data_IF_223886978051
#
_entry.id   IF_223886978051
#
_cell.length_a   1.000
_cell.length_b   1.000
_cell.length_c   1.000
_cell.angle_alpha   90.00
_cell.angle_beta   90.00
_cell.angle_gamma   90.00
#
_symmetry.space_group_name_H-M   'P 1'
#
loop_
_entity.id
_entity.type
_entity.pdbx_description
1 polymer ?
#
# COMPACT_ATOMS: atom_id res chain seq x y z
N UNK A 1 -0.30 0.73 -18.49
CA UNK A 1 -1.21 1.91 -18.33
C UNK A 1 0.45 3.12 -18.53
N UNK A 2 -0.14 3.82 -19.84
CA UNK A 2 1.08 4.89 -20.01
C UNK A 2 0.54 6.16 -19.01
N UNK A 3 1.30 6.40 -18.38
CA UNK A 3 1.44 7.65 -17.37
C UNK A 3 1.79 8.58 -18.05
N UNK A 4 1.35 9.86 -18.80
CA UNK A 4 2.16 10.90 -19.20
C UNK A 4 1.38 11.58 -18.16
N UNK A 5 2.08 11.39 -17.17
CA UNK A 5 1.75 12.42 -15.59
C UNK A 5 2.98 12.49 -15.09
N UNK A 6 2.84 13.98 -14.71
CA UNK A 6 4.64 14.01 -13.80
C UNK A 6 4.42 14.17 -12.77
N UNK A 7 4.76 13.80 -11.85
CA UNK A 7 4.59 13.61 -10.31
C UNK A 7 5.82 14.24 -9.40
N UNK A 8 4.85 15.53 -8.80
CA UNK A 8 6.07 16.79 -8.40
C UNK A 8 5.61 16.01 -6.94
N UNK A 9 4.80 14.96 -6.18
CA UNK A 9 4.26 15.08 -4.64
C UNK A 9 3.67 16.11 -4.06
N UNK A 10 2.91 16.18 -5.16
CA UNK A 10 1.77 17.74 -4.30
C UNK A 10 0.42 16.88 -4.14
N UNK A 11 -0.33 17.37 -3.86
CA UNK A 11 -2.11 16.77 -3.74
C UNK A 11 -2.75 16.73 -5.36
N UNK A 12 -2.02 17.43 -6.28
CA UNK A 12 -3.08 17.10 -7.77
C UNK A 12 -2.47 15.72 -8.02
N UNK A 13 -1.08 15.32 -7.21
CA UNK A 13 -0.57 13.99 -7.69
C UNK A 13 -1.60 12.62 -6.98
N UNK A 14 -1.97 12.82 -5.71
CA UNK A 14 -2.77 12.32 -4.85
C UNK A 14 -4.29 12.38 -5.75
N UNK A 15 -5.09 13.26 -6.26
CA UNK A 15 -6.21 13.19 -6.92
C UNK A 15 -5.82 12.57 -8.00
N UNK A 16 -4.87 12.70 -8.65
CA UNK A 16 -4.51 11.76 -10.16
C UNK A 16 -4.57 10.21 -9.82
N UNK A 17 -3.66 10.27 -9.02
CA UNK A 17 -3.67 8.72 -8.47
C UNK A 17 -5.24 8.23 -7.83
N UNK A 18 -5.71 8.96 -7.40
CA UNK A 18 -7.00 8.55 -6.95
C UNK A 18 -8.08 8.05 -8.21
N UNK A 19 -8.48 8.92 -8.69
CA UNK A 19 -9.13 8.74 -10.22
C UNK A 19 -8.62 7.64 -10.56
N UNK A 20 -7.19 7.22 -11.19
CA UNK A 20 -6.85 5.72 -11.76
C UNK A 20 -7.12 4.83 -10.66
N UNK A 21 -7.15 4.84 -9.57
CA UNK A 21 -7.65 3.68 -8.58
C UNK A 21 -9.08 3.63 -8.38
N UNK A 22 -9.55 4.40 -8.22
CA UNK A 22 -10.82 4.27 -8.39
C UNK A 22 -11.73 3.75 -9.97
N UNK A 23 -10.83 3.91 -10.96
CA UNK A 23 -11.35 3.67 -12.44
C UNK A 23 -11.29 2.23 -12.67
N UNK A 24 -9.80 1.81 -11.93
CA UNK A 24 -9.02 -0.06 -11.71
C UNK A 24 -10.50 -0.82 -11.19
N UNK A 25 -10.63 -0.30 -10.07
CA UNK A 25 -11.57 -0.72 -8.41
C UNK A 25 -12.94 -0.89 -8.94
N UNK A 26 -13.60 0.20 -9.92
CA UNK A 26 -14.94 0.36 -10.07
C UNK A 26 -15.38 1.10 -9.09
N UNK A 27 -14.88 1.85 -8.72
CA UNK A 27 -15.57 2.43 -7.43
C UNK A 27 -15.76 4.36 -8.44
N UNK A 28 -16.90 4.53 -8.59
CA UNK A 28 -17.38 5.94 -7.97
C UNK A 28 -15.88 7.28 -7.71
N UNK A 29 -15.65 7.77 -8.00
CA UNK A 29 -14.57 9.29 -8.04
C UNK A 29 -15.73 10.15 -7.01
N UNK A 30 -16.75 10.07 -7.81
CA UNK A 30 -17.62 11.20 -7.35
C UNK A 30 -17.98 11.26 -5.57
N UNK A 31 -17.78 10.17 -5.44
CA UNK A 31 -18.57 9.83 -3.68
C UNK A 31 -17.62 9.81 -2.88
N UNK A 32 -16.31 10.47 -3.46
CA UNK A 32 -15.14 10.40 -2.83
C UNK A 32 -14.80 11.79 -2.07
N UNK A 33 -14.41 12.18 -0.95
CA UNK A 33 -13.57 13.72 -0.59
C UNK A 33 -12.11 13.17 -0.05
N UNK A 34 -11.09 13.64 -0.79
CA UNK A 34 -10.10 13.13 -0.41
C UNK A 34 -9.57 14.81 0.59
N UNK A 35 -8.88 13.78 1.43
CA UNK A 35 -8.28 15.01 2.51
C UNK A 35 -7.19 14.51 3.06
N UNK A 36 -6.32 15.82 2.90
CA UNK A 36 -4.49 15.26 3.56
C UNK A 36 -4.67 15.84 5.06
N UNK A 37 -4.22 15.09 5.51
CA UNK A 37 -3.15 15.48 7.14
C UNK A 37 -2.00 15.20 7.05
N UNK A 38 -0.95 16.04 8.59
CA UNK A 38 0.11 16.05 9.13
C UNK A 38 -0.34 15.68 9.81
N UNK A 39 0.36 14.72 10.86
CA UNK A 39 0.71 14.12 12.15
C UNK A 39 1.62 14.69 12.67
N UNK A 40 1.59 15.32 13.48
CA UNK A 40 3.09 15.85 14.51
C UNK A 40 3.82 15.65 14.41
N UNK A 41 5.01 16.16 13.56
CA UNK A 41 6.63 15.28 13.57
C UNK A 41 7.17 14.50 14.68
N UNK A 42 7.73 13.70 14.79
CA UNK A 42 8.49 12.89 15.87
C UNK A 42 9.34 13.83 15.99
N UNK A 43 9.58 14.27 17.53
CA UNK A 43 10.76 15.65 17.94
C UNK A 43 11.75 14.82 17.90
N UNK A 44 12.60 15.56 17.28
CA UNK A 44 13.68 15.69 17.38
C UNK A 44 14.39 15.71 18.53
N UNK A 45 15.16 14.72 19.16
CA UNK A 45 15.95 14.79 20.21
C UNK A 45 17.62 15.11 19.95
N UNK A 46 17.87 15.55 19.96
CA UNK A 46 19.49 15.93 19.88
C UNK A 46 20.89 15.26 19.78
N UNK A 47 20.00 13.61 19.93
CA UNK A 47 21.31 12.69 20.33
C UNK A 47 20.56 11.26 19.17
N UNK A 48 19.93 11.69 18.24
CA UNK A 48 20.34 10.80 17.28
C UNK A 48 19.69 9.60 17.34
N UNK A 49 18.94 9.23 18.53
CA UNK A 49 17.90 8.12 19.23
C UNK A 49 16.79 8.36 18.39
N UNK A 50 15.76 7.90 17.81
CA UNK A 50 14.59 7.47 17.40
C UNK A 50 14.18 6.81 18.82
N UNK A 51 13.33 7.37 19.49
CA UNK A 51 12.92 6.30 20.69
C UNK A 51 11.26 6.51 20.21
N UNK A 52 10.48 5.06 19.67
CA UNK A 52 9.03 4.71 19.26
C UNK A 52 8.51 4.55 20.79
N UNK A 53 8.08 5.67 21.56
CA UNK A 53 7.28 5.40 22.90
C UNK A 53 6.22 6.24 22.79
N UNK A 54 5.21 5.54 22.01
CA UNK A 54 3.54 6.03 22.11
C UNK A 54 3.03 5.11 20.68
N UNK A 55 1.77 4.44 21.98
CA UNK A 55 0.85 4.11 21.02
C UNK A 55 -0.28 5.14 19.71
N UNK A 56 0.40 5.76 19.49
CA UNK A 56 -0.47 6.72 18.44
C UNK A 56 0.22 5.74 17.24
N UNK A 57 -0.83 4.90 16.44
CA UNK A 57 -1.01 4.56 15.20
C UNK A 57 -1.08 5.56 14.26
N UNK A 58 0.10 6.32 13.88
CA UNK A 58 0.42 6.81 12.71
C UNK A 58 0.09 6.00 11.24
N UNK A 59 -1.47 6.21 10.81
CA UNK A 59 -2.03 6.26 9.49
C UNK A 59 -1.16 6.03 8.67
N UNK A 60 -1.01 5.55 7.82
CA UNK A 60 -0.39 6.38 6.44
C UNK A 60 -1.89 7.12 5.42
N UNK A 61 -3.08 6.32 5.57
CA UNK A 61 -4.20 6.76 5.40
C UNK A 61 -5.22 6.34 5.94
N UNK A 62 -6.70 6.75 6.21
CA UNK A 62 -7.85 6.23 6.74
C UNK A 62 -9.22 6.51 5.67
N UNK A 63 -10.20 5.21 5.50
CA UNK A 63 -11.13 5.57 5.29
C UNK A 63 -12.54 6.28 5.98
N UNK A 64 -13.34 6.86 6.25
CA UNK A 64 -14.10 7.20 7.17
C UNK A 64 -15.73 7.35 6.60
N UNK A 65 -16.44 6.59 6.58
CA UNK A 65 -18.12 6.53 6.07
C UNK A 65 -18.99 7.53 7.05
N UNK A 66 -19.67 8.69 6.57
CA UNK A 66 -20.79 9.21 7.00
C UNK A 66 -21.57 9.20 7.57
N UNK A 67 -22.88 9.43 8.12
CA UNK A 67 -24.14 9.08 8.14
C UNK A 67 -24.75 9.56 7.15
N UNK A 68 -24.76 10.48 5.78
CA UNK A 68 -24.85 10.89 5.30
C UNK A 68 -24.63 10.13 3.71
N UNK A 69 -23.59 9.16 4.15
CA UNK A 69 -23.29 8.48 2.86
C UNK A 69 -22.12 9.40 2.07
N UNK A 70 -21.70 10.46 2.73
CA UNK A 70 -20.01 10.77 2.10
C UNK A 70 -19.71 10.35 3.00
N UNK A 71 -18.11 9.53 1.72
CA UNK A 71 -16.69 9.13 2.89
C UNK A 71 -15.57 10.22 2.04
N UNK A 72 -15.05 10.22 3.13
CA UNK A 72 -13.70 10.83 3.34
C UNK A 72 -12.79 9.57 3.01
N UNK A 73 -11.62 9.83 2.25
CA UNK A 73 -10.30 9.34 2.20
C UNK A 73 -9.59 10.14 2.30
N UNK A 74 -8.63 9.44 3.93
CA UNK A 74 -7.73 10.54 4.33
C UNK A 74 -6.52 10.37 4.10
N UNK A 75 -5.44 10.81 3.27
CA UNK A 75 -4.17 10.69 2.80
C UNK A 75 -3.16 11.83 4.11
N UNK A 76 -2.17 10.81 4.76
CA UNK A 76 -1.04 11.52 5.17
C UNK A 76 0.21 11.90 4.82
N UNK A 77 0.35 13.60 4.47
CA UNK A 77 1.14 14.11 3.96
C UNK A 77 2.58 13.80 3.28
N UNK A 78 3.19 13.24 4.16
CA UNK A 78 4.51 11.94 3.82
C UNK A 78 4.19 11.15 2.54
N UNK A 79 3.04 10.80 2.49
CA UNK A 79 2.70 9.59 1.37
C UNK A 79 3.17 10.45 0.17
N UNK A 80 2.67 11.71 0.05
CA UNK A 80 2.56 12.57 -1.08
C UNK A 80 3.94 12.04 -1.52
N UNK A 81 4.85 12.14 -1.00
CA UNK A 81 6.25 12.20 -1.63
C UNK A 81 6.97 10.63 -2.16
N UNK A 82 6.23 9.83 -1.91
CA UNK A 82 6.30 8.74 -2.41
C UNK A 82 5.21 7.90 -3.45
N UNK A 83 5.14 8.03 -4.58
CA UNK A 83 4.17 7.49 -5.49
C UNK A 83 3.72 5.96 -5.35
N UNK A 84 4.72 5.33 -4.97
CA UNK A 84 4.62 3.32 -4.54
C UNK A 84 3.58 3.66 -3.46
N UNK A 85 4.23 4.72 -2.52
CA UNK A 85 3.73 4.33 -1.02
C UNK A 85 2.21 4.85 -1.08
N UNK A 86 2.22 6.40 -2.03
CA UNK A 86 0.36 6.29 -2.32
C UNK A 86 -0.43 6.23 -3.35
N UNK A 87 0.05 5.19 -4.24
CA UNK A 87 -1.11 4.14 -4.84
C UNK A 87 -1.37 3.13 -4.03
N UNK A 88 0.18 2.79 -3.75
CA UNK A 88 -0.69 2.00 -2.18
C UNK A 88 -1.70 1.86 -0.91
N UNK A 89 -1.59 3.13 -0.34
CA UNK A 89 -2.44 3.95 0.42
C UNK A 89 -3.84 4.22 0.10
N UNK A 90 -4.02 4.59 -1.22
CA UNK A 90 -4.85 5.00 -1.74
C UNK A 90 -5.68 3.64 -2.06
N UNK A 91 -5.09 2.62 -2.97
CA UNK A 91 -5.50 1.60 -2.98
C UNK A 91 -6.09 0.56 -2.06
N UNK A 92 -5.58 0.86 -0.77
CA UNK A 92 -6.04 0.08 0.68
C UNK A 92 -7.20 0.85 0.87
N UNK A 93 -7.12 1.79 1.13
CA UNK A 93 -8.63 2.48 1.42
C UNK A 93 -9.34 2.82 0.50
N UNK A 94 -9.10 2.41 -0.50
CA UNK A 94 -10.17 2.45 -1.77
C UNK A 94 -10.99 0.63 -1.40
N UNK A 95 -10.33 -0.30 -0.95
CA UNK A 95 -10.65 -1.50 -0.98
C UNK A 95 -11.75 -1.69 0.45
N UNK A 96 -11.25 -0.49 1.90
CA UNK A 96 -12.03 0.06 2.37
C UNK A 96 -13.66 -0.01 2.44
N UNK A 97 -13.59 0.94 1.07
CA UNK A 97 -14.99 1.53 0.49
C UNK A 97 -15.41 -0.02 -0.13
N UNK A 98 -15.05 -0.65 -0.73
CA UNK A 98 -15.38 -1.72 -1.72
C UNK A 98 -15.81 -2.95 -0.76
N UNK A 99 -15.24 -3.24 0.41
CA UNK A 99 -15.78 -4.09 1.54
C UNK A 99 -16.35 -3.52 2.44
N UNK A 100 -16.41 -2.65 3.18
CA UNK A 100 -17.05 -1.67 3.92
C UNK A 100 -18.40 -1.35 3.61
N UNK A 101 -18.32 -0.27 2.63
CA UNK A 101 -18.73 0.67 2.04
C UNK A 101 -19.99 0.13 1.15
N UNK A 102 -19.47 -0.76 0.33
CA UNK A 102 -20.32 -1.47 -0.25
C UNK A 102 -21.26 -2.67 0.18
N UNK A 103 -20.79 -3.00 2.10
CA UNK A 103 -21.14 -3.88 2.73
C UNK A 103 -21.61 -5.53 2.01
N UNK A 104 -19.68 -5.77 1.72
CA UNK A 104 -19.27 -7.08 1.56
C UNK A 104 -18.91 -7.50 2.62
N UNK A 105 -18.29 -7.11 3.91
CA UNK A 105 -18.60 -7.61 5.16
C UNK A 105 -18.55 -6.38 6.50
N UNK A 106 -19.08 -6.89 7.25
CA UNK A 106 -19.94 -5.99 8.31
C UNK A 106 -18.67 -5.45 9.00
N UNK A 107 -17.58 -6.13 9.59
CA UNK A 107 -16.69 -5.50 10.54
C UNK A 107 -15.32 -5.27 9.85
N UNK A 108 -14.26 -3.99 9.97
CA UNK A 108 -13.16 -3.52 9.73
C UNK A 108 -12.08 -4.83 9.45
N UNK A 109 -11.89 -5.35 8.55
CA UNK A 109 -10.66 -6.48 8.24
C UNK A 109 -9.47 -5.92 7.34
N UNK A 110 -8.17 -5.44 8.26
CA UNK A 110 -7.24 -4.55 7.68
C UNK A 110 -6.65 -5.67 6.40
N UNK A 111 -6.73 -6.78 7.48
CA UNK A 111 -5.72 -7.84 6.46
C UNK A 111 -6.15 -7.99 5.03
N UNK A 112 -7.83 -8.63 4.82
CA UNK A 112 -8.64 -8.39 3.99
C UNK A 112 -8.46 -7.69 3.04
N UNK A 113 -8.26 -6.00 3.90
CA UNK A 113 -8.65 -5.05 2.31
C UNK A 113 -7.16 -5.19 2.07
N UNK A 114 -5.60 -5.29 3.01
CA UNK A 114 -4.05 -5.36 1.88
C UNK A 114 -4.34 -6.30 1.01
N UNK A 115 -5.07 -7.84 1.11
CA UNK A 115 -4.97 -8.60 -0.14
C UNK A 115 -6.30 -8.08 -1.10
N UNK A 116 -7.45 -7.99 -0.76
CA UNK A 116 -8.32 -7.00 -1.43
C UNK A 116 -7.80 -6.25 -2.72
N UNK A 117 -6.54 -5.24 -1.85
CA UNK A 117 -6.18 -4.37 -2.67
C UNK A 117 -5.09 -4.72 -3.76
N UNK A 118 -4.30 -5.77 -3.34
CA UNK A 118 -3.74 -6.87 -4.13
C UNK A 118 -3.96 -7.82 -5.16
N UNK A 119 -4.97 -8.47 -4.84
CA UNK A 119 -6.12 -8.86 -6.24
C UNK A 119 -6.59 -8.25 -6.93
N UNK A 120 -6.94 -6.73 -6.64
CA UNK A 120 -7.58 -5.68 -7.79
C UNK A 120 -6.55 -5.38 -8.73
N UNK A 121 -5.05 -5.81 -8.18
CA UNK A 121 -4.01 -5.05 -9.82
C UNK A 121 -3.04 -4.49 -8.61
N UNK A 122 -3.22 -3.83 -7.47
CA UNK A 122 -2.36 -3.29 -6.72
C UNK A 122 -0.97 -3.68 -6.09
N UNK A 123 -0.67 -5.23 -6.33
CA UNK A 123 0.18 -5.80 -5.52
C UNK A 123 1.19 -5.34 -5.85
N UNK A 124 1.74 -4.65 -7.01
CA UNK A 124 3.51 -4.12 -7.04
C UNK A 124 3.50 -3.54 -5.34
N UNK A 125 2.27 -2.31 -5.71
CA UNK A 125 2.69 -1.38 -4.89
C UNK A 125 2.77 -1.80 -3.25
N UNK A 126 1.56 -2.39 -3.40
CA UNK A 126 1.24 -2.70 -1.83
C UNK A 126 2.43 -3.75 -1.28
N UNK A 127 2.68 -5.06 -2.10
CA UNK A 127 3.81 -5.40 -1.80
C UNK A 127 5.30 -4.33 -1.48
N UNK A 128 5.97 -3.38 -2.36
CA UNK A 128 6.64 -2.48 -2.01
C UNK A 128 6.86 -1.89 -1.20
N UNK A 129 5.61 -1.31 -0.72
CA UNK A 129 5.38 -0.55 0.57
C UNK A 129 4.85 -0.98 1.83
N UNK A 130 5.31 -2.26 1.79
CA UNK A 130 5.42 -3.22 3.02
C UNK A 130 7.14 -3.32 3.45
N UNK A 131 8.15 -3.01 2.32
CA UNK A 131 9.42 -3.22 3.01
C UNK A 131 9.92 -2.39 3.39
N UNK A 132 10.21 -2.88 4.82
CA UNK A 132 10.66 -1.52 6.07
C UNK A 132 12.03 -1.34 4.83
N UNK A 133 12.38 0.36 4.56
CA UNK A 133 13.72 0.61 4.19
C UNK A 133 14.43 1.61 5.05
N UNK A 134 15.85 1.49 5.37
CA UNK A 134 16.48 2.49 5.73
C UNK A 134 17.46 3.17 5.16
N UNK A 135 17.13 4.83 5.00
CA UNK A 135 18.26 5.77 4.64
C UNK A 135 18.84 6.71 6.03
N UNK A 136 20.14 7.12 4.57
CA UNK A 136 20.87 7.65 5.81
C UNK A 136 20.52 9.23 5.04
N UNK A 137 20.65 10.06 5.50
CA UNK A 137 20.87 11.83 5.41
C UNK A 137 21.60 12.00 5.66
N UNK A 138 22.45 12.91 5.11
CA UNK A 138 23.81 13.70 5.44
C UNK A 138 23.26 15.43 5.31
N UNK A 139 22.97 16.42 6.62
CA UNK A 139 23.10 17.57 6.37
C UNK A 139 24.51 18.18 6.25
N UNK A 140 24.51 19.78 6.57
CA UNK A 140 25.66 20.03 6.16
C UNK A 140 26.65 19.90 7.93
N UNK A 141 25.62 19.59 8.67
CA UNK A 141 26.66 19.38 10.26
C UNK A 141 26.33 17.93 11.11
N UNK A 142 24.91 17.28 10.44
CA UNK A 142 24.27 16.03 10.91
C UNK A 142 24.20 15.00 9.71
N UNK A 143 24.48 13.61 10.15
CA UNK A 143 24.27 12.54 9.76
C UNK A 143 22.81 11.85 10.25
N UNK A 144 22.09 11.19 9.52
CA UNK A 144 20.83 10.96 10.43
C UNK A 144 20.61 9.64 9.90
N UNK A 145 19.57 9.17 10.33
CA UNK A 145 18.44 7.54 9.75
C UNK A 145 17.05 8.10 9.58
N UNK A 146 16.52 7.87 8.25
CA UNK A 146 15.29 7.86 8.05
C UNK A 146 15.37 7.01 7.84
N UNK A 147 13.98 6.00 8.35
CA UNK A 147 13.08 4.62 8.17
C UNK A 147 11.96 5.38 7.53
N UNK A 148 11.23 4.13 6.13
CA UNK A 148 10.25 4.15 4.95
C UNK A 148 9.86 2.90 4.63
N UNK A 149 8.68 2.99 4.58
CA UNK A 149 8.35 1.73 4.13
C UNK A 149 7.73 0.93 5.58
N UNK A 150 7.01 -0.39 5.54
CA UNK A 150 6.84 -1.56 6.20
C UNK A 150 5.34 -0.94 6.82
N UNK A 151 4.79 0.17 6.18
CA UNK A 151 3.22 0.20 5.74
C UNK A 151 2.53 -0.83 5.49
N UNK A 152 1.44 -1.21 6.38
CA UNK A 152 0.87 -1.83 5.67
C UNK A 152 0.50 -3.33 6.97
N UNK A 153 -0.52 -4.18 6.97
CA UNK A 153 -0.49 -4.82 8.01
C UNK A 153 -0.08 -6.24 7.73
N UNK A 154 -0.43 -6.71 6.37
CA UNK A 154 0.60 -7.88 5.85
C UNK A 154 1.87 -7.31 5.68
N UNK A 155 2.90 -8.45 6.22
CA UNK A 155 4.49 -8.58 5.89
C UNK A 155 4.36 -8.72 4.66
N UNK A 156 5.40 -8.20 3.94
CA UNK A 156 5.81 -8.29 2.42
C UNK A 156 6.24 -9.73 1.73
N UNK A 157 6.46 -10.81 2.92
CA UNK A 157 6.84 -11.74 2.39
C UNK A 157 5.08 -12.59 1.87
N UNK A 158 4.20 -12.93 3.09
CA UNK A 158 2.46 -13.12 2.82
C UNK A 158 2.01 -12.41 1.54
N UNK A 159 2.50 -11.46 1.47
CA UNK A 159 1.89 -10.61 0.01
C UNK A 159 2.57 -11.19 -1.12
N UNK A 160 4.52 -11.79 -1.20
CA UNK A 160 4.95 -12.16 -2.10
C UNK A 160 4.00 -13.44 -2.38
N UNK A 161 3.85 -14.17 -0.93
CA UNK A 161 3.20 -15.46 -1.58
C UNK A 161 1.77 -15.40 -2.56
N UNK A 162 1.14 -14.12 -1.65
CA UNK A 162 -0.68 -14.16 -2.13
C UNK A 162 0.21 -13.77 -3.90
N UNK A 163 0.60 -13.04 -4.32
CA UNK A 163 1.08 -12.97 -5.78
C UNK A 163 1.30 -13.91 -6.49
N UNK A 164 2.30 -14.99 -6.07
CA UNK A 164 2.71 -16.08 -6.70
C UNK A 164 1.24 -17.07 -6.75
N UNK A 165 0.73 -17.16 -5.79
CA UNK A 165 -0.36 -17.85 -5.84
C UNK A 165 -1.51 -17.27 -6.88
N UNK A 166 -1.86 -15.89 -6.98
CA UNK A 166 -2.37 -15.44 -7.53
C UNK A 166 -2.29 -15.31 -9.35
N UNK A 167 -0.67 -15.15 -9.38
CA UNK A 167 -0.22 -15.67 -10.71
C UNK A 167 -0.23 -16.97 -11.37
N UNK A 168 -0.09 -18.15 -10.46
CA UNK A 168 -0.39 -19.61 -10.69
C UNK A 168 -1.86 -19.31 -11.18
N UNK A 169 -3.38 -19.02 -10.36
CA UNK A 169 -4.53 -19.05 -10.84
C UNK A 169 -4.51 -18.22 -12.33
N UNK A 170 -4.13 -17.58 -12.84
CA UNK A 170 -3.86 -16.29 -13.52
C UNK A 170 -3.75 -17.14 -14.67
N UNK A 171 -2.49 -18.11 -14.90
CA UNK A 171 -1.69 -19.19 -15.84
C UNK A 171 -0.71 -18.30 -16.02
N UNK A 172 -0.24 -17.00 -15.34
CA UNK A 172 0.96 -16.37 -15.88
C UNK A 172 2.26 -16.99 -14.73
N UNK A 173 3.12 -17.23 -16.25
CA UNK A 173 4.79 -17.83 -15.72
C UNK A 173 5.46 -17.14 -15.22
N UNK A 174 6.02 -16.15 -16.41
CA UNK A 174 6.96 -15.12 -16.23
C UNK A 174 6.12 -13.23 -16.49
N UNK A 175 5.15 -13.08 -15.55
CA UNK A 175 4.30 -12.08 -15.65
C UNK A 175 5.66 -10.86 -15.83
N UNK A 176 5.84 -9.72 -16.65
CA UNK A 176 6.63 -8.64 -16.65
C UNK A 176 6.65 -7.66 -15.20
N UNK A 177 5.57 -7.63 -14.92
CA UNK A 177 5.09 -7.11 -13.49
C UNK A 177 6.35 -7.38 -12.58
N UNK A 178 6.70 -8.52 -12.57
CA UNK A 178 8.01 -9.20 -11.76
C UNK A 178 8.99 -7.91 -11.40
N UNK A 179 9.31 -7.33 -12.43
CA UNK A 179 10.34 -6.72 -12.53
C UNK A 179 10.62 -4.93 -12.00
N UNK A 180 9.23 -5.01 -11.41
CA UNK A 180 8.74 -3.76 -10.35
C UNK A 180 8.66 -4.02 -9.08
N UNK A 181 9.12 -5.65 -8.80
CA UNK A 181 9.06 -5.52 -7.25
C UNK A 181 10.38 -5.11 -6.72
N UNK A 182 10.74 -4.75 -5.95
CA UNK A 182 11.51 -4.62 -4.98
C UNK A 182 12.04 -6.57 -4.64
N UNK A 183 13.58 -5.91 -4.57
CA UNK A 183 14.46 -7.04 -4.97
C UNK A 183 13.96 -8.56 -3.36
N UNK A 184 13.59 -7.81 -2.07
CA UNK A 184 13.30 -9.04 -1.21
C UNK A 184 11.96 -9.30 -1.57
N UNK A 185 10.88 -8.64 -1.73
CA UNK A 185 9.85 -9.09 -2.79
C UNK A 185 10.09 -10.17 -3.86
N UNK A 186 10.76 -9.46 -4.63
CA UNK A 186 11.21 -10.33 -5.81
C UNK A 186 11.38 -11.88 -5.55
N UNK A 187 12.63 -11.68 -4.53
CA UNK A 187 12.98 -12.77 -3.65
C UNK A 187 12.32 -14.02 -3.46
N UNK A 188 11.43 -13.63 -2.69
CA UNK A 188 10.28 -14.15 -1.83
C UNK A 188 9.38 -14.65 -2.80
N UNK A 189 8.94 -14.10 -3.79
CA UNK A 189 7.79 -14.48 -4.57
C UNK A 189 8.45 -15.49 -5.54
N UNK A 190 9.56 -15.67 -5.86
CA UNK A 190 10.48 -16.65 -6.50
C UNK A 190 10.77 -17.90 -6.06
N UNK A 191 10.61 -17.69 -4.72
CA UNK A 191 10.91 -18.89 -3.86
C UNK A 191 8.99 -19.46 -3.45
N UNK A 192 8.29 -18.47 -3.72
CA UNK A 192 6.83 -18.71 -3.27
C UNK A 192 6.37 -19.65 -4.69
N UNK A 193 6.79 -19.14 -5.89
CA UNK A 193 6.90 -20.10 -7.08
C UNK A 193 6.94 -21.28 -7.25
N UNK A 194 8.13 -21.48 -6.77
CA UNK A 194 8.51 -22.90 -6.35
C UNK A 194 7.86 -24.34 -5.91
N UNK A 195 7.60 -23.39 -4.66
CA UNK A 195 6.98 -24.34 -3.62
C UNK A 195 5.68 -24.08 -3.98
N UNK A 196 4.39 -23.37 -4.31
CA UNK A 196 3.68 -23.60 -5.26
C UNK A 196 3.46 -24.40 -6.49
N UNK A 197 4.35 -24.54 -7.36
CA UNK A 197 4.49 -25.39 -8.28
C UNK A 197 4.63 -27.15 -8.10
N UNK A 198 5.09 -27.01 -6.88
CA UNK A 198 5.54 -28.69 -6.44
C UNK A 198 4.10 -28.94 -5.24
N UNK A 199 3.54 -28.20 -4.60
CA UNK A 199 2.53 -27.95 -3.84
C UNK A 199 1.02 -27.79 -4.18
N UNK A 200 0.78 -27.12 -5.07
CA UNK A 200 -0.59 -26.57 -5.73
C UNK A 200 -1.51 -26.92 -5.44
N UNK A 201 -1.80 -28.34 -5.47
CA UNK A 201 -3.02 -29.42 -5.11
C UNK A 201 -3.49 -29.24 -3.57
N UNK A 202 -2.18 -29.10 -2.76
CA UNK A 202 -2.59 -29.21 -1.49
C UNK A 202 -2.70 -27.62 -1.07
N UNK A 203 -2.20 -26.47 -1.29
CA UNK A 203 -2.93 -25.63 -1.25
C UNK A 203 -4.12 -24.17 -1.98
N UNK A 204 -4.76 -25.08 -3.06
CA UNK A 204 -5.74 -24.23 -3.94
C UNK A 204 -6.33 -24.12 -2.98
N UNK A 205 -7.49 -23.45 -3.54
CA UNK A 205 -8.84 -22.82 -2.64
C UNK A 205 -9.58 -24.24 -3.52
N UNK A 206 -10.45 -24.52 -2.68
CA UNK A 206 -11.49 -25.78 -3.48
C UNK A 206 -12.73 -25.14 -3.72
#
# INVERSE_FOLDING_TARGET
MDFNWHFKGGEDDAHHVLRQVCQVMGVDANRLHLVFYSEPGQIEFSEGLISQQGHYLSTAGKYVEFENGLIEIMIEEKQLKNPTSLIATIAHELMHVRLLGDRMIEENDEYLTDLGALVYGFGVFVANAAVVKMNTWSGISHTGWQVSGGAGYLHYKVQAFALALLANYKGEQEPEWIDFLEEDVKKTYRQSRKYIEVNFESIRFK
#
